data_IF_532660645568
#
_entry.id   IF_532660645568
#
_cell.length_a   1.000
_cell.length_b   1.000
_cell.length_c   1.000
_cell.angle_alpha   90.00
_cell.angle_beta   90.00
_cell.angle_gamma   90.00
#
_symmetry.space_group_name_H-M   'P 1'
#
loop_
_entity.id
_entity.type
_entity.pdbx_description
1 polymer ?
#
# COMPACT_ATOMS: atom_id res chain seq x y z
N UNK A 1 -10.73 58.45 -13.75
CA UNK A 1 -9.64 57.86 -12.73
C UNK A 1 -10.63 56.70 -11.87
N UNK A 2 -11.66 56.02 -12.30
CA UNK A 2 -12.55 55.34 -11.19
C UNK A 2 -11.94 53.56 -11.80
N UNK A 3 -11.27 53.32 -12.90
CA UNK A 3 -10.56 51.91 -13.02
C UNK A 3 -9.61 51.25 -11.77
N UNK A 4 -8.99 51.99 -11.55
CA UNK A 4 -7.74 52.32 -9.91
C UNK A 4 -8.96 51.66 -9.11
N UNK A 5 -9.96 52.28 -8.65
CA UNK A 5 -10.71 52.43 -7.78
C UNK A 5 -11.31 51.27 -7.33
N UNK A 6 -12.10 50.84 -8.68
CA UNK A 6 -13.24 49.57 -8.71
C UNK A 6 -12.39 48.61 -8.61
N UNK A 7 -10.77 48.85 -8.77
CA UNK A 7 -9.76 47.32 -8.43
C UNK A 7 -9.62 47.02 -7.16
N UNK A 8 -9.66 48.32 -6.52
CA UNK A 8 -9.05 48.54 -5.00
C UNK A 8 -10.22 48.04 -4.02
N UNK A 9 -11.38 48.44 -4.50
CA UNK A 9 -12.79 47.82 -3.77
C UNK A 9 -13.18 46.14 -4.71
N UNK A 10 -12.55 45.82 -5.16
CA UNK A 10 -13.26 44.31 -6.20
C UNK A 10 -12.24 43.20 -5.05
N UNK A 11 -13.34 43.53 -3.68
CA UNK A 11 -13.23 42.07 -2.89
C UNK A 11 -13.48 40.57 -3.72
N UNK A 12 -14.40 40.81 -4.29
CA UNK A 12 -15.42 39.68 -5.14
C UNK A 12 -14.45 38.22 -5.50
N UNK A 13 -13.43 38.65 -6.10
CA UNK A 13 -12.41 37.66 -7.18
C UNK A 13 -11.44 37.04 -6.85
N UNK A 14 -9.95 38.05 -6.04
CA UNK A 14 -8.42 37.45 -6.14
C UNK A 14 -8.74 37.16 -4.40
N UNK A 15 -9.56 37.42 -3.66
CA UNK A 15 -9.22 37.44 -2.03
C UNK A 15 -10.01 35.58 -1.81
N UNK A 16 -11.39 35.92 -2.12
CA UNK A 16 -11.80 35.04 -2.17
C UNK A 16 -11.25 33.81 -2.88
N UNK A 17 -10.85 33.67 -3.67
CA UNK A 17 -9.95 32.52 -4.48
C UNK A 17 -8.31 32.17 -4.31
N UNK A 18 -7.81 33.35 -2.90
CA UNK A 18 -6.41 32.93 -2.61
C UNK A 18 -6.73 31.61 -1.14
N UNK A 19 -8.12 32.15 -0.66
CA UNK A 19 -8.34 31.51 0.65
C UNK A 19 -9.11 30.59 0.14
N UNK A 20 -9.59 30.00 -1.01
CA UNK A 20 -10.47 28.89 -1.20
C UNK A 20 -9.36 27.57 -1.87
N UNK A 21 -8.21 28.41 -2.21
CA UNK A 21 -6.53 27.84 -2.78
C UNK A 21 -6.28 27.37 -0.79
N UNK A 22 -6.08 28.45 -0.24
CA UNK A 22 -5.47 27.78 1.40
C UNK A 22 -6.63 26.49 2.20
N UNK A 23 -7.85 26.86 2.02
CA UNK A 23 -8.98 26.14 2.54
C UNK A 23 -8.90 24.62 1.68
N UNK A 24 -8.58 24.66 0.05
CA UNK A 24 -8.80 23.40 -0.33
C UNK A 24 -7.26 22.41 -0.10
N UNK A 25 -6.54 23.75 -0.26
CA UNK A 25 -5.04 22.61 0.63
C UNK A 25 -4.81 22.19 1.44
N UNK A 26 -5.50 22.61 3.03
CA UNK A 26 -5.87 22.04 4.23
C UNK A 26 -6.29 21.11 4.00
N UNK A 27 -7.42 20.87 3.18
CA UNK A 27 -8.83 19.95 3.62
C UNK A 27 -7.96 18.60 2.55
N UNK A 28 -7.15 18.78 1.58
CA UNK A 28 -6.27 17.49 0.56
C UNK A 28 -5.43 16.79 1.60
N UNK A 29 -4.24 18.13 2.19
CA UNK A 29 -3.78 17.49 3.00
C UNK A 29 -4.58 16.37 4.61
N UNK A 30 -5.56 17.29 4.73
CA UNK A 30 -5.94 16.39 6.56
C UNK A 30 -6.86 15.69 5.82
N UNK A 31 -7.51 15.04 4.42
CA UNK A 31 -8.25 14.09 3.81
C UNK A 31 -6.84 12.89 3.56
N UNK A 32 -6.12 13.48 3.04
CA UNK A 32 -4.84 12.47 3.02
C UNK A 32 -4.24 12.00 4.32
N UNK A 33 -3.95 12.51 5.12
CA UNK A 33 -3.86 12.30 6.33
C UNK A 33 -4.60 11.07 7.23
N UNK A 34 -5.63 11.47 7.13
CA UNK A 34 -6.91 11.28 7.67
C UNK A 34 -7.07 9.65 7.53
N UNK A 35 -7.05 9.53 5.90
CA UNK A 35 -7.71 8.64 5.47
C UNK A 35 -6.41 7.64 5.57
N UNK A 36 -4.89 8.12 5.39
CA UNK A 36 -3.95 7.13 5.93
C UNK A 36 -3.95 6.55 7.38
N UNK A 37 -4.36 7.14 8.24
CA UNK A 37 -4.32 6.97 9.79
C UNK A 37 -5.52 5.91 9.85
N UNK A 38 -7.00 6.19 8.77
CA UNK A 38 -8.00 5.13 9.45
C UNK A 38 -7.45 3.87 8.67
N UNK A 39 -6.78 4.09 7.54
CA UNK A 39 -6.12 2.74 6.97
C UNK A 39 -5.49 1.74 7.86
N UNK A 40 -4.15 2.36 8.48
CA UNK A 40 -3.27 1.70 9.02
C UNK A 40 -4.03 0.98 10.71
N UNK A 41 -5.15 2.41 11.61
CA UNK A 41 -6.06 1.75 12.39
C UNK A 41 -6.63 0.30 12.06
N UNK A 42 -7.11 0.45 10.88
CA UNK A 42 -8.09 -0.67 10.50
C UNK A 42 -7.34 -2.26 9.84
N UNK A 43 -6.22 -1.74 9.86
CA UNK A 43 -5.58 -3.28 9.23
C UNK A 43 -4.75 -3.50 10.66
N UNK A 44 -4.27 -2.32 11.79
CA UNK A 44 -3.89 -2.59 13.15
C UNK A 44 -5.31 -3.97 13.76
N UNK A 45 -6.13 -3.08 13.69
CA UNK A 45 -7.26 -4.43 14.42
C UNK A 45 -7.94 -5.41 13.39
N UNK A 46 -7.71 -5.70 12.37
CA UNK A 46 -7.72 -6.73 11.24
C UNK A 46 -6.38 -7.84 12.01
N UNK A 47 -5.11 -7.04 12.49
CA UNK A 47 -4.02 -7.83 12.91
C UNK A 47 -4.52 -8.60 14.19
N UNK A 48 -5.31 -7.83 15.13
CA UNK A 48 -5.20 -8.60 16.22
C UNK A 48 -6.43 -9.36 16.09
N UNK A 49 -7.61 -8.81 15.34
CA UNK A 49 -8.83 -10.20 15.24
C UNK A 49 -8.13 -11.28 14.31
N UNK A 50 -7.24 -11.25 13.71
CA UNK A 50 -6.23 -12.63 13.13
C UNK A 50 -5.54 -13.32 14.66
N UNK A 51 -5.28 -12.16 15.50
CA UNK A 51 -4.39 -13.01 16.43
C UNK A 51 -5.43 -13.88 17.76
N UNK A 52 -6.10 -12.93 17.48
CA UNK A 52 -7.49 -13.28 18.37
C UNK A 52 -8.13 -15.15 17.88
N UNK A 53 -8.45 -14.87 16.46
CA UNK A 53 -9.21 -16.42 16.12
C UNK A 53 -7.84 -17.31 15.88
N UNK A 54 -6.32 -16.91 15.76
CA UNK A 54 -5.28 -17.62 15.98
C UNK A 54 -5.05 -18.51 17.71
N UNK A 55 -5.64 -17.80 18.53
CA UNK A 55 -5.61 -17.85 20.02
C UNK A 55 -6.86 -19.19 20.26
N UNK A 56 -7.73 -19.06 19.62
CA UNK A 56 -8.48 -19.97 19.62
C UNK A 56 -7.96 -21.33 20.16
N UNK A 57 -8.76 -22.69 21.10
CA UNK A 57 -8.16 -23.64 21.28
C UNK A 57 -9.61 -24.88 20.16
N UNK A 58 -8.46 -25.33 19.36
CA UNK A 58 -9.02 -26.22 17.95
C UNK A 58 -8.53 -27.57 18.28
N UNK A 59 -8.35 -27.83 19.42
CA UNK A 59 -7.65 -29.53 20.51
C UNK A 59 -9.34 -29.96 20.16
N UNK A 60 -8.75 -31.58 20.00
CA UNK A 60 -10.02 -32.02 19.85
C UNK A 60 -9.86 -33.54 20.36
N UNK A 61 -10.34 -34.16 21.32
CA UNK A 61 -10.01 -35.80 21.45
C UNK A 61 -11.61 -36.34 21.77
N UNK A 62 -11.21 -37.75 20.64
CA UNK A 62 -12.63 -38.48 20.98
C UNK A 62 -12.36 -39.37 21.48
N UNK A 63 -12.46 -40.52 22.07
CA UNK A 63 -12.39 -41.32 22.51
C UNK A 63 -12.78 -42.74 21.78
N UNK A 64 -12.11 -43.58 21.84
CA UNK A 64 -12.26 -45.06 20.73
C UNK A 64 -13.34 -46.09 21.84
N UNK A 65 -14.19 -46.17 21.37
CA UNK A 65 -15.24 -47.19 22.06
C UNK A 65 -15.05 -48.46 21.73
N UNK A 66 -15.04 -49.43 22.78
CA UNK A 66 -14.91 -51.04 22.58
C UNK A 66 -16.40 -51.99 23.45
N UNK A 67 -17.04 -52.56 22.55
CA UNK A 67 -17.74 -53.24 23.02
C UNK A 67 -18.03 -54.87 22.68
N UNK A 68 -17.89 -55.36 23.10
CA UNK A 68 -17.50 -57.21 23.06
C UNK A 68 -16.06 -57.44 22.07
N UNK A 69 -16.56 -57.45 20.76
CA UNK A 69 -15.40 -58.04 19.98
C UNK A 69 -15.52 -56.80 18.50
N UNK A 70 -16.40 -55.64 18.95
CA UNK A 70 -16.06 -54.66 18.41
C UNK A 70 -15.11 -53.50 18.82
N UNK A 71 -14.29 -52.57 18.10
CA UNK A 71 -13.19 -51.60 18.55
C UNK A 71 -13.94 -50.33 17.65
N UNK A 72 -13.97 -49.41 17.93
CA UNK A 72 -13.40 -47.93 17.22
C UNK A 72 -12.43 -47.47 17.74
N UNK A 73 -11.58 -46.86 16.87
CA UNK A 73 -10.41 -46.09 16.90
C UNK A 73 -10.74 -44.85 17.68
N UNK A 74 -10.03 -44.39 18.83
CA UNK A 74 -10.08 -42.78 18.88
C UNK A 74 -9.07 -42.07 18.21
N UNK A 75 -9.53 -40.39 18.01
CA UNK A 75 -8.80 -40.03 17.30
C UNK A 75 -8.65 -38.20 18.45
N UNK A 76 -7.73 -37.82 18.36
CA UNK A 76 -7.13 -36.36 18.64
C UNK A 76 -6.54 -35.77 18.23
N UNK A 77 -6.11 -34.67 17.84
CA UNK A 77 -5.73 -33.55 17.73
C UNK A 77 -5.14 -32.37 18.78
N UNK A 78 -3.75 -32.07 19.34
CA UNK A 78 -3.61 -31.14 19.67
C UNK A 78 -2.72 -30.05 19.18
N UNK A 79 -3.64 -28.69 19.09
CA UNK A 79 -2.88 -27.53 18.67
C UNK A 79 -1.84 -27.38 19.61
N UNK A 80 -0.88 -26.29 18.41
CA UNK A 80 0.36 -25.58 18.98
C UNK A 80 0.12 -24.44 19.88
N UNK A 81 1.03 -24.52 21.11
CA UNK A 81 0.90 -23.26 21.70
C UNK A 81 0.62 -21.99 21.20
N UNK A 82 0.11 -21.32 21.43
CA UNK A 82 -0.67 -19.82 20.78
C UNK A 82 0.35 -19.24 20.66
N UNK A 83 1.32 -19.03 21.52
CA UNK A 83 2.61 -18.20 21.79
C UNK A 83 3.29 -18.66 20.46
N UNK A 84 3.54 -19.91 19.79
CA UNK A 84 4.51 -20.38 18.82
C UNK A 84 3.87 -20.20 17.77
N UNK A 85 2.35 -20.40 17.84
CA UNK A 85 1.57 -20.27 16.78
C UNK A 85 1.56 -18.95 16.31
N UNK A 86 1.71 -17.56 17.14
CA UNK A 86 1.63 -16.27 16.68
C UNK A 86 3.25 -16.36 16.52
N UNK A 87 4.44 -16.66 16.94
CA UNK A 87 5.74 -16.63 16.29
C UNK A 87 5.62 -16.97 14.91
N UNK A 88 5.00 -18.20 14.84
CA UNK A 88 5.36 -18.64 12.62
C UNK A 88 4.12 -17.49 12.38
N UNK A 89 3.67 -17.33 12.61
CA UNK A 89 2.67 -16.11 11.93
C UNK A 89 3.64 -15.13 11.61
N UNK A 90 4.01 -14.65 12.59
CA UNK A 90 4.86 -13.31 12.29
C UNK A 90 6.26 -13.20 11.32
N UNK A 91 7.04 -14.83 11.69
CA UNK A 91 8.29 -15.30 10.96
C UNK A 91 7.75 -15.32 9.52
N UNK A 92 6.24 -15.58 9.01
CA UNK A 92 5.86 -15.92 7.76
C UNK A 92 5.68 -14.07 7.38
N UNK A 93 5.09 -13.25 8.10
CA UNK A 93 4.63 -12.20 7.77
C UNK A 93 6.34 -11.34 6.84
N UNK A 94 7.21 -11.70 7.85
CA UNK A 94 8.30 -11.01 7.46
C UNK A 94 9.18 -11.59 6.29
N UNK A 95 8.77 -12.84 6.22
CA UNK A 95 9.25 -13.44 4.61
C UNK A 95 8.31 -13.06 3.70
N UNK A 96 7.45 -12.57 3.58
CA UNK A 96 6.27 -12.51 2.97
C UNK A 96 6.70 -10.35 2.30
N UNK A 97 6.92 -9.77 3.46
CA UNK A 97 7.59 -8.50 3.10
C UNK A 97 8.96 -8.47 3.00
N UNK A 98 10.03 -9.53 3.48
CA UNK A 98 10.87 -9.15 2.76
C UNK A 98 11.21 -9.45 1.06
N UNK A 99 10.47 -10.47 0.50
CA UNK A 99 9.51 -10.90 -0.62
C UNK A 99 9.28 -9.81 -1.63
N UNK A 100 8.78 -8.80 -1.23
CA UNK A 100 8.55 -7.68 -2.06
C UNK A 100 8.90 -6.37 -1.98
N UNK A 101 9.97 -6.23 -0.66
CA UNK A 101 10.82 -5.19 -0.97
C UNK A 101 12.19 -5.85 -1.95
N UNK A 102 12.20 -7.01 -1.54
CA UNK A 102 13.44 -7.79 -3.32
C UNK A 102 12.85 -7.87 -4.14
N UNK A 103 11.63 -8.23 -4.48
CA UNK A 103 10.89 -7.44 -5.94
C UNK A 103 11.00 -6.12 -6.34
N UNK A 104 10.52 -5.08 -5.69
CA UNK A 104 10.52 -3.78 -5.46
C UNK A 104 11.84 -3.48 -6.34
N UNK A 105 13.27 -3.44 -5.32
CA UNK A 105 14.90 -3.70 -5.52
C UNK A 105 15.08 -4.24 -6.78
N UNK A 106 14.35 -5.19 -7.35
CA UNK A 106 14.87 -5.69 -8.45
C UNK A 106 14.46 -4.98 -9.39
N UNK A 107 12.78 -4.91 -9.65
CA UNK A 107 12.21 -3.80 -10.15
C UNK A 107 12.91 -2.32 -10.73
N UNK A 108 13.13 -1.45 -9.75
CA UNK A 108 14.15 -0.67 -9.34
C UNK A 108 15.75 -0.78 -10.35
N UNK A 109 16.40 -1.64 -10.14
CA UNK A 109 17.62 -1.96 -10.92
C UNK A 109 17.27 -2.63 -12.24
N UNK A 110 16.56 -2.78 -13.01
CA UNK A 110 15.79 -3.67 -14.31
C UNK A 110 16.40 -2.84 -15.48
N UNK A 111 17.22 -2.94 -15.84
CA UNK A 111 17.48 -1.92 -17.00
C UNK A 111 16.22 -1.99 -17.92
N UNK A 112 15.98 -0.59 -18.80
CA UNK A 112 14.50 -0.29 -19.06
C UNK A 112 14.11 -1.40 -20.50
N UNK A 113 13.21 -1.54 -20.13
CA UNK A 113 12.74 -2.55 -21.84
C UNK A 113 12.88 -2.21 -22.79
N UNK A 114 13.81 -3.16 -23.55
CA UNK A 114 14.10 -3.19 -24.85
C UNK A 114 13.34 -1.90 -26.12
N UNK A 115 12.01 -2.17 -25.76
CA UNK A 115 10.93 -1.14 -26.14
C UNK A 115 11.26 0.55 -26.04
N UNK A 116 11.57 0.77 -24.46
CA UNK A 116 11.64 2.15 -23.99
C UNK A 116 13.27 2.42 -24.50
N UNK A 117 13.99 1.55 -24.85
CA UNK A 117 15.93 2.18 -25.11
C UNK A 117 15.39 2.35 -26.73
N UNK A 118 14.58 1.72 -27.45
CA UNK A 118 14.35 2.33 -28.64
C UNK A 118 13.93 3.13 -28.69
N UNK A 119 12.47 3.99 -28.07
CA UNK A 119 12.29 5.22 -28.16
C UNK A 119 12.40 6.47 -28.03
N UNK A 120 13.43 6.58 -26.59
CA UNK A 120 14.37 6.95 -26.04
C UNK A 120 15.72 7.38 -27.45
N UNK A 121 16.30 6.24 -28.09
CA UNK A 121 17.17 6.38 -29.04
C UNK A 121 16.44 6.96 -30.03
N UNK A 122 15.36 6.60 -30.76
CA UNK A 122 14.50 7.63 -31.30
C UNK A 122 14.33 9.13 -31.63
N UNK A 123 14.35 9.37 -29.81
CA UNK A 123 14.21 10.82 -29.54
C UNK A 123 14.84 11.59 -29.12
N UNK A 124 15.90 11.27 -29.09
CA UNK A 124 17.73 11.54 -29.28
C UNK A 124 17.97 11.79 -30.69
N UNK A 125 17.93 11.19 -31.24
CA UNK A 125 17.59 10.82 -32.92
C UNK A 125 17.08 12.25 -33.93
N UNK A 126 16.07 12.82 -33.10
CA UNK A 126 14.74 13.99 -33.72
C UNK A 126 15.77 14.87 -32.90
N UNK A 127 16.21 14.82 -31.64
CA UNK A 127 16.90 16.30 -31.35
C UNK A 127 17.50 16.83 -31.86
N UNK A 128 18.66 15.90 -31.97
CA UNK A 128 20.03 16.05 -32.96
C UNK A 128 19.86 17.02 -33.88
N UNK A 129 18.58 15.77 -34.65
CA UNK A 129 18.02 16.60 -36.19
C UNK A 129 18.01 17.99 -36.30
N UNK A 130 17.18 18.14 -35.25
CA UNK A 130 16.59 19.71 -34.73
C UNK A 130 17.56 20.67 -34.55
N UNK A 131 18.85 20.22 -33.77
CA UNK A 131 19.74 20.71 -33.13
C UNK A 131 20.80 21.17 -34.26
N UNK A 132 21.01 20.46 -35.34
CA UNK A 132 21.88 20.70 -36.54
C UNK A 132 21.32 21.41 -37.40
N UNK A 133 19.95 21.35 -37.69
CA UNK A 133 19.01 22.89 -38.57
C UNK A 133 19.43 24.03 -37.99
N UNK A 134 19.21 23.92 -36.70
CA UNK A 134 19.35 24.92 -35.97
C UNK A 134 20.76 26.19 -36.04
N UNK A 135 21.58 25.37 -36.14
CA UNK A 135 23.32 25.70 -36.39
C UNK A 135 23.44 25.86 -37.74
N UNK A 136 22.63 25.86 -38.66
CA UNK A 136 22.85 25.72 -40.33
C UNK A 136 22.11 27.23 -40.85
N UNK A 137 21.20 27.57 -39.89
CA UNK A 137 20.44 28.94 -40.19
C UNK A 137 21.03 29.68 -39.56
#
# INVERSE_FOLDING_TARGET
>A
MNLLKNFWYDEAGLVMSAELVVLGTVGVLGATVGLSAASTAINDEMVEFSEAIRSLNQSYHIEGHQNCRAWSAASSYRQQDVAVSLADLCGQIEEAEGTVDKRSHLKRQAPPKSKELRKKMEAKKKKNKEKKKKNEA
#
